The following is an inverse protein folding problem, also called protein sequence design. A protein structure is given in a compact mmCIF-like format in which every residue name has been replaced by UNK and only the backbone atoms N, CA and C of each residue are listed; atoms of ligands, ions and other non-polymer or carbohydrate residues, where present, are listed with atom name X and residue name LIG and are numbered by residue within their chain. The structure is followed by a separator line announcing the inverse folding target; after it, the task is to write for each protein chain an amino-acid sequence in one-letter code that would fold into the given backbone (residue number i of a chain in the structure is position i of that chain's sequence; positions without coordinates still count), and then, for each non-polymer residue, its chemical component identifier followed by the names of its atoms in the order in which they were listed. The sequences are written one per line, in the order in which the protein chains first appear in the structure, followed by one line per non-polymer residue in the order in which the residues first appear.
data_IF_425441700578
#
_entry.id   IF_425441700578
#
_cell.length_a   1.000
_cell.length_b   1.000
_cell.length_c   1.000
_cell.angle_alpha   90.00
_cell.angle_beta   90.00
_cell.angle_gamma   90.00
#
_symmetry.space_group_name_H-M   'P 1'
#
loop_
_entity.id
_entity.type
_entity.pdbx_description
1 polymer ?
#
# COMPACT_ATOMS: atom_id res chain seq x y z
N UNK A 1 -3.99 14.17 13.52
CA UNK A 1 -3.84 12.76 12.95
C UNK A 1 -2.48 12.76 13.46
N UNK A 2 -2.30 11.22 13.51
CA UNK A 2 -0.81 10.24 14.10
C UNK A 2 -0.31 10.29 12.63
N UNK A 3 -0.70 10.71 11.41
CA UNK A 3 -0.05 10.69 10.47
C UNK A 3 -0.08 11.97 9.73
N UNK A 4 1.34 12.32 10.48
CA UNK A 4 1.80 13.82 9.67
C UNK A 4 2.78 13.11 8.39
N UNK A 5 2.92 11.99 8.00
CA UNK A 5 2.61 11.93 6.31
C UNK A 5 1.74 12.25 5.24
N UNK A 6 0.79 13.06 5.86
CA UNK A 6 -0.44 13.56 4.94
C UNK A 6 -0.03 14.77 4.49
N UNK A 7 0.08 14.89 3.19
CA UNK A 7 0.64 16.04 2.66
C UNK A 7 -0.49 17.06 3.22
N UNK A 8 0.07 18.35 3.35
CA UNK A 8 -0.62 19.82 4.37
C UNK A 8 -1.10 20.21 3.37
N UNK A 9 -1.30 19.57 2.28
CA UNK A 9 -1.94 20.02 0.69
C UNK A 9 -1.46 19.33 -0.55
N UNK A 10 -2.73 20.11 -1.60
CA UNK A 10 -2.85 19.49 -2.75
C UNK A 10 -2.77 17.53 -2.86
N UNK A 11 -2.28 17.11 -4.09
CA UNK A 11 -2.41 16.07 -4.20
C UNK A 11 -1.21 14.88 -4.35
N UNK A 12 -1.81 14.06 -3.28
CA UNK A 12 -1.30 12.72 -3.36
C UNK A 12 -1.45 11.29 -3.62
N UNK A 13 -0.42 10.31 -4.14
CA UNK A 13 -0.99 9.35 -4.13
C UNK A 13 0.04 8.39 -4.04
N UNK A 14 0.40 7.50 -4.88
CA UNK A 14 1.36 6.29 -4.78
C UNK A 14 2.58 6.45 -3.86
N UNK A 15 2.56 5.48 -2.64
CA UNK A 15 3.76 5.70 -2.13
C UNK A 15 5.29 5.19 -2.48
N UNK A 16 6.14 6.11 -2.77
CA UNK A 16 7.25 5.45 -3.71
C UNK A 16 8.76 5.29 -2.88
N UNK A 17 9.92 4.84 -3.44
CA UNK A 17 10.99 5.06 -2.69
C UNK A 17 10.83 4.24 -0.83
N UNK A 18 10.46 3.85 -1.05
CA UNK A 18 10.36 3.19 0.61
C UNK A 18 11.71 2.79 0.76
N UNK A 19 12.44 3.15 1.79
CA UNK A 19 13.70 2.56 1.86
C UNK A 19 14.19 3.03 3.37
N UNK A 20 14.78 1.69 3.97
CA UNK A 20 15.31 2.31 5.89
C UNK A 20 16.72 2.35 5.46
N UNK A 21 17.18 3.51 5.67
CA UNK A 21 18.64 3.82 5.85
C UNK A 21 19.35 4.34 7.10
N UNK A 22 20.43 3.76 7.64
CA UNK A 22 21.33 4.80 8.51
C UNK A 22 20.30 4.51 10.00
N UNK A 23 19.00 3.96 9.91
CA UNK A 23 17.90 3.82 11.37
C UNK A 23 16.93 5.26 10.82
N UNK A 24 16.79 5.31 9.52
CA UNK A 24 15.46 6.25 9.36
C UNK A 24 14.89 5.35 8.30
N UNK A 25 13.74 5.43 8.16
CA UNK A 25 12.63 5.39 7.15
C UNK A 25 12.35 6.75 6.27
N UNK A 26 12.79 6.22 4.78
CA UNK A 26 12.88 7.43 4.15
C UNK A 26 11.27 6.81 3.11
N UNK A 27 10.13 7.49 3.08
CA UNK A 27 9.23 7.46 2.19
C UNK A 27 9.07 8.77 1.52
N UNK A 28 8.87 8.45 0.02
CA UNK A 28 8.71 9.36 -0.61
C UNK A 28 6.98 8.45 -1.61
N UNK A 29 6.70 9.95 -2.38
CA UNK A 29 5.27 9.57 -2.82
C UNK A 29 5.25 10.71 -3.69
N UNK A 30 3.95 10.26 -4.64
CA UNK A 30 3.47 10.72 -5.98
C UNK A 30 2.99 12.33 -5.55
N UNK A 31 3.05 13.47 -5.84
CA UNK A 31 2.74 14.73 -5.47
C UNK A 31 2.47 15.78 -6.54
N UNK A 32 1.34 16.19 -6.57
CA UNK A 32 1.59 17.71 -7.38
C UNK A 32 0.93 18.84 -6.57
N UNK A 33 2.14 19.63 -6.23
CA UNK A 33 1.77 20.88 -4.95
C UNK A 33 1.33 21.57 -5.77
N UNK A 34 0.97 21.72 -6.93
CA UNK A 34 0.25 23.31 -7.52
C UNK A 34 -1.53 23.21 -7.33
N UNK A 35 -2.45 22.26 -7.61
CA UNK A 35 -3.62 22.13 -7.04
C UNK A 35 -4.04 20.52 -6.70
N UNK A 36 -5.71 20.45 -6.67
CA UNK A 36 -6.25 19.55 -6.18
C UNK A 36 -7.16 18.77 -7.39
N UNK A 37 -5.91 18.89 -8.28
CA UNK A 37 -6.29 17.82 -9.75
C UNK A 37 -4.77 17.37 -10.31
N UNK A 38 -4.78 16.18 -11.08
CA UNK A 38 -3.59 15.77 -11.71
C UNK A 38 -2.90 16.74 -12.35
N UNK A 39 -1.90 16.18 -12.22
CA UNK A 39 -0.77 17.79 -13.32
C UNK A 39 1.06 16.39 -13.37
N UNK A 40 1.53 17.60 -13.64
CA UNK A 40 3.08 16.97 -13.38
C UNK A 40 3.51 16.02 -12.29
N UNK A 41 3.62 15.44 -12.13
CA UNK A 41 3.79 14.52 -10.98
C UNK A 41 5.25 14.74 -10.25
N UNK A 42 5.34 15.30 -9.37
CA UNK A 42 6.68 15.05 -8.68
C UNK A 42 7.24 13.75 -7.68
N UNK A 43 8.22 13.77 -7.07
CA UNK A 43 7.98 13.13 -5.53
C UNK A 43 8.03 14.18 -4.30
N UNK A 44 7.35 14.01 -3.59
CA UNK A 44 7.71 14.29 -2.28
C UNK A 44 8.21 12.96 -1.11
N UNK A 45 8.43 14.51 -0.51
CA UNK A 45 9.86 13.50 0.65
C UNK A 45 9.49 13.59 2.10
N UNK A 46 9.23 12.00 2.99
CA UNK A 46 9.16 12.36 4.53
C UNK A 46 10.07 11.56 4.98
N UNK A 47 10.42 11.61 6.25
CA UNK A 47 11.46 10.66 7.53
C UNK A 47 10.93 10.78 8.06
N UNK A 48 10.95 9.31 8.90
CA UNK A 48 10.39 8.98 10.02
C UNK A 48 11.22 8.28 10.91
N UNK A 49 11.61 7.80 12.16
CA UNK A 49 12.14 7.19 13.26
C UNK A 49 11.34 5.58 13.37
N UNK A 50 9.90 6.20 13.37
CA UNK A 50 8.81 4.84 13.82
C UNK A 50 7.79 4.42 12.83
N UNK A 51 7.82 5.02 11.74
CA UNK A 51 6.79 4.88 10.58
C UNK A 51 5.53 5.46 10.98
N UNK A 52 5.56 6.13 12.32
CA UNK A 52 4.14 6.35 12.52
C UNK A 52 4.37 8.42 12.87
N UNK A 53 5.59 8.47 13.49
CA UNK A 53 6.08 10.27 13.19
C UNK A 53 6.72 10.24 12.17
N UNK A 54 6.17 11.25 11.35
CA UNK A 54 6.72 11.83 10.30
C UNK A 54 7.23 13.23 9.73
N UNK A 55 8.42 13.71 9.05
CA UNK A 55 9.36 14.75 9.14
C UNK A 55 9.04 15.03 8.03
N UNK A 56 8.25 15.99 7.14
CA UNK A 56 8.31 16.39 5.93
C UNK A 56 9.95 17.53 5.16
N UNK A 57 9.59 16.42 4.09
CA UNK A 57 11.43 16.99 3.40
C UNK A 57 11.00 18.12 2.30
N UNK A 58 12.01 18.62 1.71
CA UNK A 58 11.81 19.29 0.38
C UNK A 58 11.61 18.56 -0.60
N UNK A 59 10.68 18.75 -1.41
CA UNK A 59 10.70 17.87 -3.04
C UNK A 59 11.46 17.01 -3.57
N UNK A 60 11.48 15.64 -3.27
CA UNK A 60 13.48 15.34 -4.13
C UNK A 60 13.37 15.50 -5.40
N UNK A 61 12.19 14.88 -5.97
CA UNK A 61 12.15 14.76 -7.51
C UNK A 61 10.83 16.29 -8.43
N UNK A 62 11.77 16.48 -9.11
CA UNK A 62 10.40 17.46 -10.28
C UNK A 62 10.67 17.02 -11.68
N UNK A 63 9.63 17.21 -12.59
CA UNK A 63 9.83 17.34 -14.04
C UNK A 63 11.08 17.41 -14.36
N UNK A 64 11.45 16.97 -15.52
CA UNK A 64 12.08 17.47 -16.26
C UNK A 64 12.09 17.39 -17.81
N UNK A 65 12.82 17.67 -18.87
CA UNK A 65 12.90 17.00 -20.52
C UNK A 65 12.23 15.55 -20.89
N UNK A 66 12.41 14.71 -19.68
CA UNK A 66 12.19 13.65 -20.13
C UNK A 66 10.07 12.90 -19.55
N UNK A 67 10.11 13.98 -19.00
CA UNK A 67 8.46 14.04 -18.53
C UNK A 67 8.63 13.84 -16.86
N UNK A 68 7.54 13.98 -16.28
CA UNK A 68 6.86 14.36 -15.24
C UNK A 68 7.54 12.77 -13.89
N UNK A 69 7.56 12.72 -13.00
CA UNK A 69 7.80 11.72 -12.17
C UNK A 69 7.23 10.94 -12.00
N UNK A 70 7.00 9.70 -12.39
CA UNK A 70 5.93 8.58 -12.35
C UNK A 70 6.57 7.69 -10.79
N UNK A 71 5.79 6.58 -10.61
CA UNK A 71 5.63 5.77 -9.37
C UNK A 71 7.30 5.22 -9.55
N UNK A 72 7.98 4.74 -8.55
CA UNK A 72 9.38 3.71 -8.35
C UNK A 72 9.87 3.15 -7.04
N UNK A 73 11.01 3.03 -6.57
CA UNK A 73 11.75 2.71 -5.57
C UNK A 73 13.15 3.61 -5.13
N UNK A 74 13.48 3.51 -3.85
CA UNK A 74 14.66 3.84 -3.70
C UNK A 74 15.73 2.46 -3.15
N UNK A 75 16.71 2.31 -3.83
CA UNK A 75 17.91 1.31 -3.21
C UNK A 75 18.74 2.19 -2.15
N UNK A 76 19.07 1.47 -0.80
CA UNK A 76 20.57 1.90 -0.25
C UNK A 76 21.75 1.14 -0.85
N UNK A 77 22.34 2.43 -1.78
CA UNK A 77 23.88 1.41 -2.24
C UNK A 77 25.47 1.56 -1.10
N UNK A 78 24.94 0.61 0.26
CA UNK A 78 26.13 0.54 0.88
C UNK A 78 27.19 0.61 0.57
N UNK A 79 27.39 -0.24 -0.83
CA UNK A 79 28.27 -0.93 -1.35
C UNK A 79 29.26 0.18 -2.14
N UNK A 80 28.45 1.27 -2.87
CA UNK A 80 29.06 1.75 -3.92
C UNK A 80 28.87 1.13 -5.18
N UNK A 81 28.23 0.40 -5.48
CA UNK A 81 28.07 -0.34 -6.63
C UNK A 81 27.82 0.23 -7.64
N UNK A 82 26.91 1.30 -7.34
CA UNK A 82 26.96 2.58 -8.67
C UNK A 82 27.84 3.58 -9.16
N UNK A 83 29.03 3.53 -8.03
CA UNK A 83 30.36 4.40 -7.93
C UNK A 83 29.51 6.21 -7.88
N UNK A 84 28.83 5.75 -7.24
CA UNK A 84 27.61 7.35 -6.90
C UNK A 84 27.81 8.14 -5.67
N UNK A 85 28.71 7.08 -4.90
CA UNK A 85 28.82 7.51 -3.58
C UNK A 85 28.51 6.44 -1.90
N UNK A 86 29.41 5.87 -1.60
CA UNK A 86 28.85 5.19 -0.34
C UNK A 86 27.73 5.59 0.30
N UNK A 87 26.79 4.47 0.33
CA UNK A 87 25.71 4.77 1.50
C UNK A 87 24.38 6.35 0.31
N UNK A 88 24.73 6.52 -0.84
CA UNK A 88 23.78 7.10 -1.69
C UNK A 88 22.47 5.88 -1.75
N UNK A 89 21.39 6.90 -1.52
CA UNK A 89 19.95 6.96 -1.66
C UNK A 89 20.04 6.85 -3.32
N UNK A 90 19.45 5.36 -3.74
CA UNK A 90 19.22 5.56 -5.53
C UNK A 90 17.95 5.56 -5.56
N UNK A 91 17.31 6.77 -6.25
CA UNK A 91 15.62 6.53 -6.60
C UNK A 91 15.72 6.16 -7.74
N UNK A 92 14.81 5.06 -8.64
CA UNK A 92 14.43 4.32 -9.59
C UNK A 92 12.96 4.94 -10.03
N UNK A 93 13.00 5.75 -11.26
CA UNK A 93 11.47 6.24 -11.11
C UNK A 93 11.17 6.01 -12.59
N UNK A 94 9.76 6.10 -12.77
CA UNK A 94 9.57 6.15 -14.55
C UNK A 94 9.41 7.76 -14.56
N UNK A 95 10.03 7.94 -16.40
CA UNK A 95 9.45 9.56 -16.49
C UNK A 95 8.53 9.17 -17.54
N UNK A 96 7.72 10.15 -17.35
CA UNK A 96 6.30 9.87 -18.49
C UNK A 96 6.09 11.15 -19.13
N UNK A 97 6.35 11.38 -20.32
CA UNK A 97 6.70 12.18 -21.66
C UNK A 97 4.74 12.74 -21.79
N UNK A 98 4.54 13.78 -21.33
CA UNK A 98 3.05 13.92 -21.66
C UNK A 98 2.72 14.54 -22.81
N UNK A 99 3.27 14.53 -23.98
CA UNK A 99 3.52 15.38 -25.17
C UNK A 99 2.98 13.64 -26.08
N UNK A 100 3.77 12.60 -25.70
CA UNK A 100 3.90 11.62 -26.60
C UNK A 100 3.22 10.09 -25.42
N UNK A 101 3.04 10.41 -24.31
CA UNK A 101 2.33 9.55 -23.82
C UNK A 101 3.46 7.96 -23.52
N UNK A 102 4.75 8.58 -23.82
CA UNK A 102 5.88 7.27 -23.42
C UNK A 102 6.52 7.55 -22.04
N UNK A 103 6.82 6.33 -21.67
CA UNK A 103 7.22 6.16 -20.51
C UNK A 103 8.38 5.26 -20.91
N UNK A 104 9.70 5.71 -19.48
CA UNK A 104 11.00 5.11 -19.76
C UNK A 104 11.67 5.32 -18.36
N UNK A 105 12.41 4.27 -17.85
CA UNK A 105 12.94 4.54 -16.34
C UNK A 105 14.08 4.95 -16.17
N UNK A 106 14.48 5.99 -15.18
CA UNK A 106 14.99 7.34 -15.14
C UNK A 106 15.74 6.41 -13.53
N UNK A 107 17.07 7.78 -13.13
CA UNK A 107 17.95 7.33 -12.05
C UNK A 107 17.89 8.54 -11.42
N UNK A 108 17.69 8.47 -9.90
CA UNK A 108 18.63 9.67 -8.98
C UNK A 108 19.22 9.23 -8.01
N UNK A 109 20.23 9.94 -7.87
CA UNK A 109 20.44 9.71 -6.47
C UNK A 109 20.89 11.18 -5.15
N UNK A 110 20.67 10.89 -4.10
CA UNK A 110 21.32 10.98 -3.05
C UNK A 110 22.20 10.65 -2.02
N UNK A 111 23.24 11.31 -1.69
CA UNK A 111 24.49 11.03 -0.65
C UNK A 111 24.15 12.16 0.54
N UNK A 112 22.92 12.85 0.85
CA UNK A 112 22.75 13.24 2.15
C UNK A 112 21.28 12.58 2.87
N UNK A 113 20.89 12.32 1.63
CA UNK A 113 19.41 11.53 1.98
C UNK A 113 18.18 12.57 1.74
N UNK A 114 18.47 13.52 1.21
CA UNK A 114 17.85 14.97 1.56
C UNK A 114 17.89 15.78 -0.33
N UNK A 115 18.61 15.37 -0.78
CA UNK A 115 18.80 15.97 -1.92
C UNK A 115 19.44 15.22 -2.98
N UNK A 116 18.10 15.26 -4.00
CA UNK A 116 18.49 14.36 -5.37
C UNK A 116 19.03 14.96 -6.65
N UNK A 117 19.91 14.39 -7.27
CA UNK A 117 20.60 14.84 -8.61
C UNK A 117 20.45 13.47 -9.30
N UNK A 118 19.74 13.91 -10.62
CA UNK A 118 19.61 13.06 -11.95
C UNK A 118 20.69 12.93 -12.90
N UNK A 119 20.86 11.81 -12.84
CA UNK A 119 21.85 11.15 -14.08
C UNK A 119 21.91 11.15 -15.16
N UNK A 120 23.36 11.86 -15.24
CA UNK A 120 23.36 12.26 -17.40
C UNK A 120 22.90 10.90 -18.08
N UNK A 121 22.51 9.74 -17.43
CA UNK A 121 23.00 8.83 -18.35
C UNK A 121 20.86 8.51 -18.27
N UNK A 122 20.48 9.09 -17.56
CA UNK A 122 18.79 8.85 -18.14
C UNK A 122 18.35 8.74 -19.41
N UNK A 123 17.59 8.20 -20.05
CA UNK A 123 16.85 6.79 -19.34
C UNK A 123 17.61 5.50 -18.97
N UNK A 124 17.97 5.37 -18.00
CA UNK A 124 18.55 3.97 -17.55
C UNK A 124 18.06 2.82 -18.20
N UNK A 125 17.04 2.86 -18.67
CA UNK A 125 15.94 1.76 -19.23
C UNK A 125 15.12 2.55 -20.43
N UNK A 126 15.68 2.79 -21.35
CA UNK A 126 14.39 3.51 -22.75
C UNK A 126 13.53 2.35 -22.79
N UNK A 127 11.81 2.85 -23.05
CA UNK A 127 10.73 2.05 -23.51
C UNK A 127 10.92 1.43 -24.87
N UNK A 128 11.08 0.00 -24.86
CA UNK A 128 10.66 -0.90 -25.60
C UNK A 128 10.25 -1.02 -26.91
N UNK A 129 8.93 -0.21 -26.56
CA UNK A 129 7.91 -0.01 -27.36
C UNK A 129 6.30 -0.54 -26.53
N UNK A 130 6.67 -0.89 -25.30
CA UNK A 130 4.77 -0.50 -24.47
C UNK A 130 4.41 0.73 -24.13
N UNK A 131 3.02 0.74 -24.04
CA UNK A 131 2.21 1.88 -23.95
C UNK A 131 2.12 2.33 -22.51
N UNK A 132 2.37 1.02 -21.52
CA UNK A 132 2.30 1.13 -20.27
C UNK A 132 3.25 0.91 -19.65
N UNK A 133 4.69 1.26 -19.11
CA UNK A 133 6.23 0.37 -18.91
C UNK A 133 6.83 1.38 -17.45
N UNK A 134 6.48 0.92 -16.65
CA UNK A 134 6.37 1.64 -15.54
C UNK A 134 6.75 1.15 -13.76
N UNK A 135 7.05 2.19 -13.30
CA UNK A 135 6.88 1.58 -11.36
C UNK A 135 7.59 0.37 -11.34
N UNK A 136 9.41 0.93 -11.69
CA UNK A 136 10.49 0.00 -11.22
C UNK A 136 10.59 -0.29 -9.67
N UNK A 137 10.46 -1.47 -9.15
CA UNK A 137 10.98 -1.69 -7.67
C UNK A 137 12.44 -2.89 -8.10
N UNK A 138 13.35 -1.74 -7.87
CA UNK A 138 14.53 -2.25 -7.14
C UNK A 138 14.94 -3.36 -6.03
N UNK A 139 15.57 -4.14 -6.10
CA UNK A 139 15.95 -4.95 -4.80
C UNK A 139 17.59 -5.52 -5.09
N UNK A 140 18.21 -5.71 -3.72
CA UNK A 140 19.18 -6.23 -4.05
C UNK A 140 18.97 -8.46 -3.84
N UNK A 141 19.16 -8.63 -4.78
CA UNK A 141 19.40 -9.98 -5.25
C UNK A 141 20.25 -11.08 -4.25
N UNK A 142 19.51 -11.23 -3.46
CA UNK A 142 20.09 -12.37 -2.48
C UNK A 142 20.58 -13.83 -3.21
N UNK A 143 20.29 -14.11 -4.45
CA UNK A 143 20.25 -15.44 -4.42
C UNK A 143 21.59 -15.53 -5.67
N UNK A 144 21.38 -14.37 -7.00
CA UNK A 144 22.45 -14.55 -7.52
C UNK A 144 23.22 -13.88 -7.70
N UNK A 145 23.67 -12.81 -6.59
CA UNK A 145 24.14 -11.73 -6.14
C UNK A 145 23.65 -10.22 -6.88
N UNK A 146 24.34 -9.39 -7.07
CA UNK A 146 24.06 -7.70 -7.77
C UNK A 146 22.46 -7.46 -7.37
N UNK A 147 21.81 -7.36 -8.02
CA UNK A 147 20.41 -6.90 -8.20
C UNK A 147 20.12 -7.07 -9.25
N UNK A 148 18.45 -6.95 -8.67
CA UNK A 148 17.37 -7.15 -9.31
C UNK A 148 16.18 -5.92 -9.67
N UNK A 149 15.62 -5.81 -10.55
CA UNK A 149 13.94 -5.20 -10.96
C UNK A 149 12.79 -5.99 -11.18
N UNK A 150 11.82 -5.14 -10.11
CA UNK A 150 10.95 -5.97 -11.09
C UNK A 150 9.82 -4.78 -12.13
N UNK A 151 9.26 -4.70 -13.37
CA UNK A 151 8.98 -3.85 -13.54
C UNK A 151 7.21 -4.18 -14.67
N UNK A 152 6.28 -3.20 -14.00
CA UNK A 152 5.18 -3.56 -15.35
C UNK A 152 5.58 -3.05 -16.75
N UNK A 153 5.07 -3.63 -17.22
CA UNK A 153 5.17 -4.08 -18.91
C UNK A 153 3.07 -4.20 -19.23
N UNK A 154 2.60 -3.25 -19.22
CA UNK A 154 1.12 -3.38 -19.38
C UNK A 154 0.17 -4.32 -19.05
N UNK A 155 0.31 -5.88 -18.93
CA UNK A 155 -0.70 -6.68 -18.88
C UNK A 155 0.26 -7.84 -18.14
N UNK A 156 1.34 -7.72 -17.50
CA UNK A 156 2.37 -8.44 -17.05
C UNK A 156 3.44 -8.00 -16.19
N UNK A 157 4.49 -8.25 -15.80
CA UNK A 157 5.66 -8.05 -15.38
C UNK A 157 6.90 -8.62 -16.03
N UNK A 158 7.91 -7.66 -15.84
CA UNK A 158 9.40 -7.73 -16.49
C UNK A 158 10.07 -7.70 -15.43
N UNK A 159 11.17 -9.01 -15.39
CA UNK A 159 12.19 -8.99 -14.50
C UNK A 159 13.67 -8.78 -14.83
N UNK A 160 14.43 -7.85 -14.50
CA UNK A 160 15.76 -7.02 -15.03
C UNK A 160 17.07 -7.27 -13.98
N UNK A 161 17.74 -7.96 -14.53
CA UNK A 161 19.61 -7.77 -13.21
C UNK A 161 20.24 -6.96 -13.88
N UNK A 162 21.23 -6.32 -12.77
CA UNK A 162 22.12 -5.62 -12.92
C UNK A 162 23.94 -5.77 -11.45
N UNK A 163 24.47 -5.18 -12.67
CA UNK A 163 25.82 -5.50 -11.31
C UNK A 163 26.12 -4.09 -10.90
N UNK A 164 25.42 -3.22 -11.57
CA UNK A 164 26.19 -1.95 -10.72
C UNK A 164 25.33 -0.96 -10.69
N UNK A 165 24.00 -1.17 -10.69
CA UNK A 165 23.08 -0.53 -10.47
C UNK A 165 22.44 0.72 -12.02
N UNK A 166 23.11 0.92 -12.84
CA UNK A 166 23.31 1.39 -13.91
C UNK A 166 22.90 0.72 -15.39
N UNK A 167 23.76 -0.37 -15.45
CA UNK A 167 23.76 -1.40 -16.76
C UNK A 167 22.46 -2.20 -16.35
N UNK A 168 21.52 -2.21 -17.21
CA UNK A 168 20.56 -3.33 -16.74
C UNK A 168 19.67 -4.34 -17.87
N UNK A 169 19.64 -5.39 -17.95
CA UNK A 169 19.45 -6.45 -18.52
C UNK A 169 18.36 -7.48 -18.15
N UNK A 170 17.11 -7.66 -19.69
CA UNK A 170 15.93 -8.21 -18.73
C UNK A 170 16.53 -10.16 -18.41
N UNK A 171 15.75 -10.39 -17.99
CA UNK A 171 15.99 -11.97 -17.40
C UNK A 171 15.11 -12.64 -17.55
N UNK A 172 13.57 -12.45 -17.32
CA UNK A 172 12.52 -12.76 -17.66
C UNK A 172 11.02 -11.90 -17.28
N UNK A 173 10.20 -12.67 -17.96
CA UNK A 173 8.57 -12.35 -17.30
C UNK A 173 7.64 -12.99 -16.76
N UNK A 174 6.73 -12.20 -16.35
CA UNK A 174 5.22 -12.94 -15.49
C UNK A 174 4.09 -12.26 -15.76
N UNK A 175 2.87 -13.18 -15.86
CA UNK A 175 1.65 -12.34 -15.40
C UNK A 175 0.40 -12.52 -16.83
N UNK A 176 1.49 -12.85 -17.77
CA UNK A 176 0.53 -12.92 -19.67
C UNK A 176 -0.79 -14.01 -19.31
N UNK A 177 0.25 -15.12 -18.98
CA UNK A 177 -1.34 -16.18 -19.14
C UNK A 177 -1.24 -16.33 -17.46
N UNK A 178 -0.77 -16.06 -16.29
CA UNK A 178 -1.06 -16.02 -15.38
C UNK A 178 -1.86 -15.41 -14.23
N UNK A 179 -2.37 -14.12 -14.91
CA UNK A 179 -3.24 -13.01 -14.52
C UNK A 179 -4.53 -13.33 -14.88
N UNK A 180 -5.75 -13.88 -13.63
CA UNK A 180 -6.93 -13.96 -13.86
C UNK A 180 -7.74 -12.46 -14.19
N UNK A 181 -7.35 -11.20 -13.59
CA UNK A 181 -7.72 -10.46 -13.88
C UNK A 181 -7.35 -9.78 -15.18
N UNK A 182 -8.15 -8.96 -16.20
CA UNK A 182 -8.30 -8.61 -17.37
C UNK A 182 -7.81 -7.02 -17.11
N UNK A 183 -6.48 -6.47 -16.83
CA UNK A 183 -6.10 -5.16 -16.49
C UNK A 183 -4.54 -4.89 -16.63
N UNK A 184 -3.83 -3.48 -16.66
CA UNK A 184 -2.68 -3.29 -16.87
C UNK A 184 -2.36 -3.86 -15.20
N UNK A 185 -0.78 -3.87 -15.09
CA UNK A 185 -0.62 -3.73 -13.97
C UNK A 185 0.42 -2.48 -13.42
N UNK A 186 0.30 -2.10 -12.25
CA UNK A 186 0.83 -1.25 -12.06
C UNK A 186 1.79 -1.14 -10.53
N UNK A 187 2.64 -0.51 -9.84
CA UNK A 187 3.22 -0.61 -8.59
C UNK A 187 3.62 -2.48 -8.19
N UNK A 188 4.63 -3.30 -9.25
CA UNK A 188 5.13 -4.03 -9.01
C UNK A 188 5.78 -4.26 -7.67
N UNK A 189 5.73 -5.00 -6.85
CA UNK A 189 7.24 -5.32 -5.85
C UNK A 189 7.08 -7.16 -5.72
N UNK A 190 8.83 -7.21 -5.04
CA UNK A 190 9.23 -8.45 -4.89
C UNK A 190 9.77 -8.66 -3.79
N UNK A 191 9.24 -10.02 -3.00
CA UNK A 191 9.89 -9.92 -1.56
C UNK A 191 9.62 -11.02 -0.97
N UNK A 192 10.21 -11.33 -0.42
CA UNK A 192 10.57 -12.86 0.42
C UNK A 192 9.21 -12.93 1.68
N UNK A 193 8.69 -13.93 2.09
CA UNK A 193 7.77 -13.80 3.00
C UNK A 193 8.06 -15.74 4.17
N UNK A 194 7.86 -15.72 5.12
CA UNK A 194 7.95 -16.71 6.15
C UNK A 194 6.89 -16.74 6.82
N UNK A 195 6.63 -18.53 6.13
CA UNK A 195 5.24 -19.06 7.78
C UNK A 195 6.19 -19.03 8.88
N UNK A 196 5.54 -18.75 9.94
CA UNK A 196 6.20 -18.58 11.26
C UNK A 196 5.64 -20.09 11.68
N UNK A 197 4.47 -20.87 11.41
CA UNK A 197 4.52 -22.17 11.73
C UNK A 197 5.41 -23.26 11.41
N UNK A 198 6.09 -23.15 10.16
CA UNK A 198 6.83 -24.37 9.32
C UNK A 198 8.25 -23.47 9.36
N UNK A 199 8.42 -22.41 9.04
CA UNK A 199 9.52 -21.87 8.44
C UNK A 199 9.84 -21.98 6.89
N UNK A 200 8.50 -22.35 6.14
CA UNK A 200 8.64 -22.30 5.05
C UNK A 200 8.69 -21.23 4.42
N UNK A 201 9.54 -20.84 3.41
CA UNK A 201 9.64 -19.24 2.69
C UNK A 201 9.23 -19.33 0.91
N UNK A 202 8.81 -18.20 0.66
CA UNK A 202 7.84 -18.18 -0.47
C UNK A 202 7.98 -16.23 -0.97
N UNK A 203 7.65 -16.07 -2.04
CA UNK A 203 8.35 -15.07 -2.57
C UNK A 203 7.04 -14.88 -2.71
N UNK A 204 6.31 -13.41 -2.56
CA UNK A 204 5.20 -12.57 -2.72
C UNK A 204 5.52 -11.51 -3.95
N UNK A 205 4.56 -11.45 -4.76
CA UNK A 205 4.49 -10.60 -6.39
C UNK A 205 3.32 -9.95 -6.17
N UNK A 206 2.92 -8.71 -5.25
CA UNK A 206 1.80 -7.76 -5.29
C UNK A 206 1.85 -7.14 -6.77
N UNK A 207 1.21 -6.66 -7.33
CA UNK A 207 0.63 -5.96 -8.55
C UNK A 207 -0.76 -4.82 -7.97
N UNK A 208 -1.05 -3.66 -8.31
CA UNK A 208 -2.05 -2.62 -9.01
C UNK A 208 -2.41 -2.50 -9.95
N UNK A 209 -3.95 -2.29 -10.02
CA UNK A 209 -4.68 -2.59 -11.29
C UNK A 209 -5.59 -1.82 -11.32
N UNK A 210 -5.65 -0.82 -12.20
CA UNK A 210 -6.55 0.93 -12.09
C UNK A 210 -7.69 0.15 -12.61
N UNK A 211 -8.12 -0.78 -13.86
CA UNK A 211 -8.62 -0.84 -14.70
C UNK A 211 -9.66 -2.47 -14.47
N UNK A 212 -9.38 -2.47 -12.86
CA UNK A 212 -9.96 -4.30 -12.82
C UNK A 212 -11.81 -4.04 -12.73
N UNK A 213 -11.92 -3.33 -13.75
CA UNK A 213 -13.72 -3.33 -13.58
C UNK A 213 -14.54 -4.63 -13.35
N UNK A 214 -14.21 -5.34 -14.00
CA UNK A 214 -15.27 -6.94 -13.48
C UNK A 214 -15.09 -6.94 -11.65
N UNK A 215 -13.68 -6.37 -10.97
CA UNK A 215 -14.09 -7.00 -9.81
C UNK A 215 -14.22 -5.39 -8.77
N UNK A 216 -14.02 -4.05 -9.14
CA UNK A 216 -14.04 -2.99 -8.62
C UNK A 216 -13.15 -1.78 -8.90
N UNK A 217 -12.73 -1.98 -10.05
CA UNK A 217 -11.41 -0.85 -10.40
C UNK A 217 -10.62 -0.84 -9.25
N UNK A 218 -9.08 -0.29 -9.64
CA UNK A 218 -8.34 0.01 -8.81
C UNK A 218 -8.28 -0.85 -7.56
N UNK A 219 -7.70 -2.10 -7.79
CA UNK A 219 -7.57 -3.75 -7.10
C UNK A 219 -5.86 -3.34 -6.54
N UNK A 220 -5.58 -4.36 -5.59
CA UNK A 220 -4.33 -5.06 -5.41
C UNK A 220 -4.34 -6.17 -5.13
N UNK A 221 -3.44 -6.93 -6.21
CA UNK A 221 -3.50 -8.59 -6.09
C UNK A 221 -2.04 -9.11 -5.58
N UNK A 222 -1.93 -9.72 -5.25
CA UNK A 222 -0.60 -10.82 -5.29
C UNK A 222 -0.60 -11.83 -5.94
N UNK A 223 0.73 -12.71 -5.98
CA UNK A 223 0.98 -14.02 -6.31
C UNK A 223 1.99 -14.46 -5.28
N UNK A 224 1.99 -15.50 -4.91
CA UNK A 224 2.62 -16.69 -4.32
C UNK A 224 3.58 -17.51 -4.92
N UNK A 225 4.89 -17.60 -5.20
CA UNK A 225 5.65 -18.45 -5.82
C UNK A 225 6.82 -18.63 -5.67
N UNK A 226 7.87 -19.61 -6.29
CA UNK A 226 9.45 -19.40 -6.18
C UNK A 226 10.22 -18.19 -6.99
N UNK A 227 10.52 -18.10 -6.47
CA UNK A 227 11.82 -17.00 -7.17
C UNK A 227 13.59 -17.11 -7.59
N UNK A 228 13.74 -17.25 -8.71
CA UNK A 228 15.28 -17.84 -8.59
C UNK A 228 16.26 -17.06 -9.32
N UNK A 229 16.30 -15.97 -8.66
CA UNK A 229 16.95 -14.72 -9.05
C UNK A 229 17.00 -14.32 -10.38
N UNK A 230 16.04 -14.58 -11.07
CA UNK A 230 15.88 -14.10 -12.47
C UNK A 230 14.67 -14.09 -13.12
N UNK A 231 13.95 -15.57 -12.86
CA UNK A 231 12.18 -15.49 -13.09
C UNK A 231 11.36 -15.56 -11.53
N UNK A 232 10.28 -15.40 -11.74
CA UNK A 232 9.48 -15.97 -10.90
C UNK A 232 7.99 -16.98 -11.57
N UNK A 233 8.02 -17.56 -10.62
CA UNK A 233 6.89 -19.07 -11.20
C UNK A 233 6.12 -19.21 -9.48
N UNK A 234 4.73 -19.19 -10.10
CA UNK A 234 3.47 -18.96 -9.30
C UNK A 234 4.11 -21.00 -8.97
N UNK A 235 3.04 -20.63 -7.53
CA UNK A 235 3.44 -22.34 -6.88
C UNK A 235 1.66 -22.99 -7.50
N UNK A 236 0.94 -22.28 -7.68
CA UNK A 236 -0.45 -22.47 -8.06
C UNK A 236 -0.91 -21.39 -9.73
N UNK A 237 -1.53 -22.80 -10.42
CA UNK A 237 -2.63 -21.62 -11.38
C UNK A 237 -3.31 -20.80 -10.53
N UNK A 238 -3.22 -19.45 -10.77
CA UNK A 238 -4.39 -18.63 -10.52
C UNK A 238 -5.36 -18.28 -11.25
N UNK A 239 -6.39 -19.21 -10.38
CA UNK A 239 -8.08 -19.46 -10.98
C UNK A 239 -8.47 -18.33 -10.47
N UNK A 240 -8.30 -18.26 -9.33
CA UNK A 240 -9.40 -16.62 -8.72
C UNK A 240 -8.04 -15.58 -7.59
N UNK A 241 -7.87 -14.52 -8.10
CA UNK A 241 -6.93 -13.81 -6.94
C UNK A 241 -7.18 -13.83 -6.11
N UNK A 242 -6.33 -13.57 -5.88
CA UNK A 242 -5.48 -13.36 -4.25
C UNK A 242 -5.19 -12.02 -4.14
N UNK A 243 -6.15 -10.93 -3.65
CA UNK A 243 -6.63 -9.53 -2.62
C UNK A 243 -5.82 -9.43 -1.93
N UNK A 244 -4.28 -8.34 -1.99
CA UNK A 244 -3.79 -7.57 -1.03
C UNK A 244 -4.91 -7.21 0.49
N UNK A 245 -5.75 -6.60 -0.40
CA UNK A 245 -6.65 -5.76 0.51
C UNK A 245 -7.93 -6.09 -0.22
N UNK A 246 -8.95 -6.06 0.78
CA UNK A 246 -10.24 -7.10 0.12
C UNK A 246 -11.66 -5.26 0.25
N UNK A 247 -10.83 -3.90 0.76
CA UNK A 247 -11.55 -2.91 0.58
C UNK A 247 -11.49 -2.08 -0.74
N UNK A 248 -12.40 -0.75 -0.40
CA UNK A 248 -12.53 -0.42 -1.97
C UNK A 248 -11.29 1.02 -1.77
N UNK A 249 -10.92 1.11 -1.19
CA UNK A 249 -9.35 1.90 -0.99
C UNK A 249 -7.97 1.92 -0.78
N UNK A 250 -7.45 0.71 -1.17
CA UNK A 250 -6.47 0.26 -0.83
C UNK A 250 -5.35 0.28 -2.29
N UNK A 251 -4.33 1.17 -2.50
CA UNK A 251 -4.09 1.20 -3.94
C UNK A 251 -2.42 1.17 -3.72
N UNK A 252 -1.50 0.33 -4.99
CA UNK A 252 -0.11 0.79 -5.16
C UNK A 252 0.96 0.41 -3.76
N UNK A 253 0.03 -0.77 -2.89
CA UNK A 253 0.89 -1.11 -2.02
C UNK A 253 2.45 -1.39 -2.22
N UNK A 254 3.68 -1.26 -1.57
CA UNK A 254 4.85 -1.07 -1.63
C UNK A 254 5.59 -1.33 -0.01
N UNK A 255 6.60 -2.38 -0.39
CA UNK A 255 7.50 -2.87 0.77
C UNK A 255 8.69 -1.59 0.61
N UNK A 256 9.03 -1.35 1.87
CA UNK A 256 10.64 -1.09 2.71
C UNK A 256 11.70 -2.07 1.86
N UNK A 257 12.27 -1.07 1.14
CA UNK A 257 13.72 -2.00 1.18
C UNK A 257 14.77 -1.84 1.78
N UNK A 258 15.59 -2.09 2.51
CA UNK A 258 17.43 -2.62 2.91
C UNK A 258 16.57 -2.68 4.38
N UNK A 259 15.34 -3.26 4.75
CA UNK A 259 14.77 -3.85 6.33
C UNK A 259 14.73 -5.67 5.91
N UNK A 260 14.79 -6.11 7.07
CA UNK A 260 14.80 -7.64 7.06
C UNK A 260 12.97 -8.05 7.22
N UNK A 261 12.38 -7.37 7.58
CA UNK A 261 10.80 -7.84 7.50
C UNK A 261 10.42 -7.39 6.30
N UNK A 262 9.22 -7.54 5.81
CA UNK A 262 8.18 -6.78 4.94
C UNK A 262 7.73 -5.78 5.13
N UNK A 263 7.69 -4.79 5.40
CA UNK A 263 6.93 -4.16 5.79
C UNK A 263 6.24 -3.08 4.47
N UNK A 264 5.13 -2.98 4.72
CA UNK A 264 4.24 -2.09 3.24
C UNK A 264 3.76 -1.52 3.58
N UNK A 265 3.20 0.14 3.08
CA UNK A 265 2.38 1.01 3.14
C UNK A 265 1.93 1.04 1.40
N UNK A 266 0.39 1.37 1.62
CA UNK A 266 -0.36 1.50 0.25
C UNK A 266 -0.75 2.95 0.27
N UNK A 267 -1.42 3.69 -0.50
CA UNK A 267 -2.34 4.49 -0.70
C UNK A 267 -3.96 4.28 -0.25
N UNK A 268 -4.64 5.15 0.60
CA UNK A 268 -6.05 4.52 0.94
C UNK A 268 -6.93 5.71 0.21
N UNK A 269 -6.97 4.88 -1.46
CA UNK A 269 -7.76 6.14 -2.21
C UNK A 269 -8.38 4.83 -3.51
N UNK A 270 -9.51 4.89 -3.87
CA UNK A 270 -9.70 4.43 -4.99
C UNK A 270 -9.35 5.63 -6.39
N UNK A 271 -9.15 5.05 -7.30
CA UNK A 271 -9.21 6.20 -8.66
C UNK A 271 -9.83 6.74 -9.42
N UNK A 272 -11.47 5.81 -8.84
CA UNK A 272 -13.10 6.13 -9.14
C UNK A 272 -13.20 7.71 -9.14
N UNK A 273 -12.66 7.98 -7.48
CA UNK A 273 -13.54 9.36 -6.83
C UNK A 273 -12.39 9.97 -6.33
N UNK A 274 -11.32 9.58 -6.21
CA UNK A 274 -9.88 9.63 -5.48
C UNK A 274 -9.87 11.34 -5.60
N UNK A 275 -10.13 12.10 -6.62
CA UNK A 275 -10.19 13.43 -7.09
C UNK A 275 -10.83 14.21 -6.15
N UNK A 276 -12.03 13.78 -6.02
CA UNK A 276 -13.52 14.43 -5.20
C UNK A 276 -13.93 14.12 -3.99
N UNK A 277 -13.24 13.59 -3.47
CA UNK A 277 -13.12 13.12 -2.21
C UNK A 277 -13.52 14.72 -1.12
N UNK A 278 -14.14 15.15 -0.12
CA UNK A 278 -14.53 16.44 0.64
C UNK A 278 -13.49 16.03 1.58
N UNK A 279 -11.85 15.97 1.50
CA UNK A 279 -10.84 16.49 2.14
C UNK A 279 -10.22 17.22 2.42
N UNK A 280 -11.18 18.81 1.92
CA UNK A 280 -10.60 20.01 1.98
C UNK A 280 -9.15 20.64 1.04
N UNK A 281 -8.28 20.60 1.39
CA UNK A 281 -6.87 21.12 1.12
C UNK A 281 -5.98 20.09 0.37
N UNK A 282 -6.37 18.99 0.54
CA UNK A 282 -5.85 17.82 0.07
C UNK A 282 -6.69 16.33 -0.66
N UNK A 283 -5.89 15.78 -1.56
CA UNK A 283 -6.10 14.37 -1.97
C UNK A 283 -5.19 13.41 -1.79
N UNK A 284 -6.03 12.28 -1.60
CA UNK A 284 -5.03 11.13 -0.84
C UNK A 284 -4.26 11.13 0.36
N UNK A 285 -4.32 9.75 0.61
CA UNK A 285 -3.17 9.53 2.29
C UNK A 285 -3.21 8.35 2.26
N UNK A 286 -1.87 7.85 3.21
CA UNK A 286 -1.61 6.74 2.87
C UNK A 286 -2.30 5.69 4.03
N UNK A 287 -2.13 4.40 3.46
CA UNK A 287 -2.69 3.18 4.50
C UNK A 287 -1.57 3.35 5.82
N UNK A 288 -1.47 2.43 7.17
CA UNK A 288 -1.14 2.37 7.84
C UNK A 288 0.26 1.28 7.34
N UNK A 289 1.07 1.32 7.84
CA UNK A 289 2.50 0.73 8.11
C UNK A 289 2.07 -0.61 8.34
N UNK A 290 2.31 -1.81 7.35
CA UNK A 290 1.62 -3.48 7.63
C UNK A 290 2.98 -4.75 7.46
N UNK A 291 3.09 -4.82 8.49
CA UNK A 291 4.25 -6.16 8.81
C UNK A 291 3.28 -6.90 8.06
N UNK A 292 4.10 -7.76 6.71
CA UNK A 292 3.30 -9.43 6.09
C UNK A 292 4.21 -10.11 6.59
N UNK A 293 3.70 -11.27 5.82
CA UNK A 293 4.12 -13.00 7.01
C UNK A 293 3.37 -14.19 6.17
N UNK A 294 3.56 -15.26 5.56
CA UNK A 294 2.90 -16.13 5.15
C UNK A 294 2.23 -17.11 5.84
N UNK A 295 0.64 -17.42 6.03
CA UNK A 295 0.28 -17.91 6.36
C UNK A 295 -0.85 -19.26 5.93
N UNK A 296 -0.75 -20.61 6.91
CA UNK A 296 -1.09 -21.40 5.64
C UNK A 296 -3.29 -21.71 6.56
N UNK A 297 -3.64 -21.88 5.33
CA UNK A 297 -5.52 -21.74 5.40
C UNK A 297 -5.56 -23.02 4.82
N UNK A 298 -7.05 -23.10 5.36
CA UNK A 298 -7.70 -24.82 4.31
C UNK A 298 -7.50 -24.21 2.92
N UNK A 299 -7.65 -22.72 2.73
CA UNK A 299 -7.99 -22.40 1.09
C UNK A 299 -6.31 -22.55 0.48
N UNK A 300 -5.43 -22.86 1.29
CA UNK A 300 -3.99 -22.95 0.74
C UNK A 300 -3.28 -21.46 1.67
N UNK A 301 -2.01 -21.24 0.84
CA UNK A 301 -1.15 -20.31 1.73
C UNK A 301 -1.99 -18.95 1.23
N UNK A 302 -1.86 -18.14 2.29
CA UNK A 302 -2.19 -16.46 2.05
C UNK A 302 -1.46 -15.55 2.63
N UNK A 303 -1.26 -14.31 2.41
CA UNK A 303 -0.79 -13.50 3.11
C UNK A 303 -1.44 -13.03 4.38
N UNK A 304 -0.50 -12.58 5.68
CA UNK A 304 -1.21 -12.38 6.76
C UNK A 304 -1.00 -10.96 7.23
N UNK A 305 -1.43 -9.81 7.46
CA UNK A 305 -0.82 -8.48 7.79
C UNK A 305 -0.81 -8.30 9.29
N UNK A 306 -0.32 -7.46 9.86
CA UNK A 306 -0.21 -6.49 10.87
C UNK A 306 0.04 -5.39 11.03
N UNK A 307 -0.66 -4.84 12.01
CA UNK A 307 -0.46 -3.15 11.95
C UNK A 307 1.56 -3.33 12.70
N UNK A 308 2.00 -2.20 11.82
CA UNK A 308 3.19 -2.39 12.91
C UNK A 308 3.78 -0.86 13.55
N UNK A 309 4.15 -1.15 14.67
CA UNK A 309 5.02 -0.28 15.42
C UNK A 309 3.66 0.29 16.24
N UNK A 310 2.62 -0.86 16.65
CA UNK A 310 1.65 -0.44 17.82
C UNK A 310 1.71 -0.94 19.33
N UNK A 311 3.00 -1.66 18.85
CA UNK A 311 3.23 -2.54 20.36
C UNK A 311 2.80 -1.12 21.71
N UNK A 312 3.69 -0.56 21.71
CA UNK A 312 3.61 0.38 22.85
C UNK A 312 2.20 1.18 22.88
N UNK A 313 1.53 1.17 22.43
CA UNK A 313 0.20 1.72 22.44
C UNK A 313 -0.75 0.67 22.70
N UNK A 314 -0.48 -0.85 22.19
CA UNK A 314 -1.68 -1.50 23.10
C UNK A 314 -1.12 -2.01 23.94
N UNK A 315 -0.06 -1.97 24.70
CA UNK A 315 0.52 -1.84 25.88
C UNK A 315 -0.04 -1.22 27.43
N UNK A 316 -1.32 0.15 26.80
CA UNK A 316 -2.40 0.66 27.11
C UNK A 316 -3.56 0.27 26.74
N UNK A 317 -3.72 -0.50 26.13
CA UNK A 317 -5.03 -1.04 25.68
C UNK A 317 -6.07 -1.42 27.04
N UNK A 318 -7.42 -0.79 27.07
CA UNK A 318 -8.28 -0.76 28.29
C UNK A 318 -9.96 -1.58 27.51
N UNK A 319 -10.44 -2.43 28.40
CA UNK A 319 -11.65 -3.10 28.30
C UNK A 319 -12.59 -2.11 28.15
N UNK A 320 -13.61 -2.03 27.11
CA UNK A 320 -14.78 -1.21 26.57
C UNK A 320 -15.98 -2.01 26.61
N UNK A 321 -17.31 -1.21 27.12
CA UNK A 321 -18.45 -2.00 27.12
C UNK A 321 -18.98 -1.70 25.62
N UNK A 322 -20.13 -2.37 26.05
CA UNK A 322 -21.40 -2.10 24.88
C UNK A 322 -21.81 -1.40 23.94
N UNK A 323 -21.51 -0.15 24.79
CA UNK A 323 -21.68 1.06 24.13
C UNK A 323 -20.62 2.18 25.01
N UNK A 324 -19.94 3.12 24.00
CA UNK A 324 -18.46 3.67 24.49
C UNK A 324 -18.34 5.10 23.79
N UNK A 325 -17.84 5.73 24.42
CA UNK A 325 -17.63 7.08 23.69
C UNK A 325 -16.27 7.59 23.59
N UNK A 326 -15.44 7.57 22.34
CA UNK A 326 -14.25 7.93 22.03
C UNK A 326 -13.96 9.27 22.80
N UNK A 327 -12.54 9.26 23.33
CA UNK A 327 -12.40 10.64 23.52
C UNK A 327 -11.48 11.38 21.96
N UNK A 328 -10.60 10.31 21.12
CA UNK A 328 -10.00 11.16 20.23
C UNK A 328 -10.95 10.49 18.87
N UNK A 329 -10.75 11.26 17.93
CA UNK A 329 -11.22 11.34 16.78
C UNK A 329 -10.11 9.97 15.49
N UNK A 330 -8.87 9.29 16.13
CA UNK A 330 -8.10 8.28 15.93
C UNK A 330 -7.87 7.43 17.07
N UNK A 331 -8.23 6.27 17.14
CA UNK A 331 -8.06 5.12 18.04
C UNK A 331 -8.09 3.83 17.08
N UNK A 332 -7.30 2.83 17.72
CA UNK A 332 -7.14 1.51 17.81
C UNK A 332 -8.60 0.55 18.44
N UNK A 333 -8.91 -0.61 17.94
CA UNK A 333 -9.42 -1.33 18.69
C UNK A 333 -9.06 -3.12 17.91
N UNK A 334 -9.26 -3.68 19.66
CA UNK A 334 -9.34 -4.87 19.71
C UNK A 334 -10.28 -6.14 19.34
N UNK A 335 -10.65 -6.79 19.11
CA UNK A 335 -12.05 -7.71 18.91
C UNK A 335 -11.61 -9.05 19.26
N UNK A 336 -11.49 -9.47 20.07
CA UNK A 336 -11.03 -11.34 20.15
C UNK A 336 -12.53 -11.81 20.58
N UNK A 337 -13.12 -12.70 19.70
CA UNK A 337 -14.44 -13.25 19.98
C UNK A 337 -15.10 -13.82 18.64
N UNK A 338 -16.19 -13.51 18.48
CA UNK A 338 -17.02 -13.52 17.32
C UNK A 338 -18.64 -14.67 17.22
N UNK A 339 -19.43 -14.70 16.87
CA UNK A 339 -19.87 -12.91 15.57
C UNK A 339 -19.91 -12.12 17.00
N UNK A 340 -19.66 -11.21 15.89
CA UNK A 340 -19.91 -9.44 16.52
C UNK A 340 -20.58 -8.33 15.20
N UNK A 341 -21.33 -8.01 15.76
CA UNK A 341 -21.18 -6.00 15.01
C UNK A 341 -20.89 -5.14 15.87
N UNK A 342 -20.20 -4.10 15.16
CA UNK A 342 -19.48 -2.92 15.77
C UNK A 342 -19.99 -1.74 14.79
N UNK A 343 -20.21 -0.65 15.60
CA UNK A 343 -21.48 0.48 14.87
C UNK A 343 -20.55 2.03 15.34
N UNK A 344 -19.80 2.35 14.61
CA UNK A 344 -19.36 3.40 14.46
C UNK A 344 -20.50 4.86 14.29
N UNK A 345 -20.97 5.58 15.42
CA UNK A 345 -21.95 6.47 15.01
C UNK A 345 -21.85 7.77 15.50
N UNK A 346 -22.00 9.10 14.90
CA UNK A 346 -22.36 10.42 15.69
C UNK A 346 -23.84 10.93 15.84
N UNK A 347 -23.76 12.20 16.16
CA UNK A 347 -25.26 12.89 16.42
C UNK A 347 -25.31 13.58 14.87
N UNK A 348 -24.70 13.15 13.70
CA UNK A 348 -25.68 13.68 12.62
C UNK A 348 -26.92 12.59 11.89
N UNK A 349 -26.73 10.96 12.69
CA UNK A 349 -27.01 9.73 12.15
C UNK A 349 -26.11 9.19 11.01
N UNK A 350 -25.20 9.54 10.91
CA UNK A 350 -24.29 8.54 10.28
C UNK A 350 -23.22 7.78 11.30
N UNK A 351 -23.43 6.49 9.95
CA UNK A 351 -22.66 5.36 10.88
C UNK A 351 -22.06 4.51 10.06
N UNK A 352 -20.79 3.75 9.92
CA UNK A 352 -19.72 2.84 10.03
C UNK A 352 -20.22 1.66 10.41
N UNK A 353 -20.07 0.34 9.86
CA UNK A 353 -20.48 -1.07 10.68
C UNK A 353 -19.48 -1.63 9.74
N UNK A 354 -19.06 -2.78 10.82
CA UNK A 354 -17.81 -3.61 11.09
C UNK A 354 -18.66 -4.87 11.73
N UNK A 355 -18.58 -6.21 10.70
CA UNK A 355 -19.60 -7.19 11.62
C UNK A 355 -18.35 -8.67 11.13
N UNK A 356 -19.10 -9.58 11.90
CA UNK A 356 -18.25 -10.68 11.64
C UNK A 356 -19.38 -11.63 12.19
N UNK A 357 -19.58 -12.29 11.01
CA UNK A 357 -20.61 -13.22 11.26
C UNK A 357 -20.07 -15.19 10.71
N UNK A 358 -20.81 -16.07 10.65
CA UNK A 358 -19.84 -17.47 11.06
C UNK A 358 -19.75 -17.75 9.43
N UNK A 359 -20.15 -17.00 8.78
CA UNK A 359 -19.78 -17.01 7.59
C UNK A 359 -18.97 -16.03 6.53
N UNK A 360 -18.38 -14.72 7.02
CA UNK A 360 -18.34 -13.47 6.09
C UNK A 360 -17.69 -12.72 7.57
N UNK A 361 -16.86 -11.96 7.27
CA UNK A 361 -16.60 -10.26 7.45
C UNK A 361 -17.28 -9.30 6.47
N UNK A 362 -17.90 -8.41 7.08
CA UNK A 362 -18.09 -7.14 6.53
C UNK A 362 -18.40 -5.72 6.80
N UNK A 363 -17.85 -4.74 6.03
CA UNK A 363 -17.90 -3.36 6.13
C UNK A 363 -18.89 -2.97 5.17
N UNK A 364 -19.82 -2.26 6.21
CA UNK A 364 -20.86 -1.04 5.74
C UNK A 364 -20.30 0.63 5.97
N UNK A 365 -20.19 0.87 4.44
CA UNK A 365 -20.50 2.53 4.72
C UNK A 365 -21.20 3.22 4.10
N UNK A 366 -22.34 2.81 3.61
CA UNK A 366 -23.76 3.23 3.33
C UNK A 366 -23.81 4.36 3.76
N UNK A 367 -24.15 4.34 5.11
CA UNK A 367 -24.45 5.61 5.63
C UNK A 367 -23.14 6.27 6.92
N UNK A 368 -21.98 6.58 5.96
CA UNK A 368 -20.77 6.69 7.18
C UNK A 368 -20.72 8.37 6.93
N UNK A 369 -21.46 8.91 6.20
CA UNK A 369 -21.07 10.48 6.31
C UNK A 369 -21.87 11.20 4.93
N UNK A 370 -20.67 11.73 4.39
CA UNK A 370 -20.78 12.62 3.10
C UNK A 370 -20.92 11.58 2.09
N UNK A 371 -21.37 11.84 0.76
CA UNK A 371 -21.40 10.43 -0.25
C UNK A 371 -21.35 11.27 -1.62
N UNK A 372 -22.11 12.27 -1.86
CA UNK A 372 -22.96 12.81 -2.99
C UNK A 372 -21.92 13.73 -3.66
N UNK A 373 -20.26 13.94 -3.07
CA UNK A 373 -19.45 14.61 -3.83
C UNK A 373 -18.96 14.22 -5.56
N UNK A 374 -19.47 12.14 -5.30
CA UNK A 374 -19.08 11.53 -6.49
C UNK A 374 -20.03 10.52 -7.01
N UNK A 375 -20.57 10.26 -7.42
CA UNK A 375 -21.39 8.95 -8.40
C UNK A 375 -21.32 7.80 -7.77
N UNK A 376 -19.99 7.13 -8.09
CA UNK A 376 -19.14 6.05 -7.86
C UNK A 376 -18.98 6.02 -6.28
N UNK A 377 -19.01 6.85 -5.87
CA UNK A 377 -18.35 6.61 -4.08
C UNK A 377 -19.84 6.71 -3.45
N UNK A 378 -21.18 7.06 -3.97
CA UNK A 378 -22.26 7.23 -3.59
C UNK A 378 -23.02 5.98 -4.13
N UNK A 379 -22.80 5.03 -5.22
CA UNK A 379 -23.43 3.87 -5.66
C UNK A 379 -22.95 2.49 -4.27
N UNK A 380 -23.94 1.81 -4.33
CA UNK A 380 -24.33 0.54 -3.98
C UNK A 380 -22.95 -0.36 -4.03
N UNK A 381 -22.58 -0.01 -4.88
CA UNK A 381 -22.02 -1.29 -5.44
C UNK A 381 -20.18 -1.32 -4.65
N UNK A 382 -20.19 0.49 -4.26
CA UNK A 382 -19.01 0.36 -3.72
C UNK A 382 -19.29 0.83 -2.16
N UNK A 383 -20.29 0.67 -1.38
CA UNK A 383 -20.91 1.02 -0.12
C UNK A 383 -20.64 -0.07 0.53
N UNK A 384 -20.59 -1.43 0.50
CA UNK A 384 -20.31 -2.41 1.11
C UNK A 384 -19.50 -3.25 1.12
N UNK A 385 -18.72 -4.35 1.54
CA UNK A 385 -17.52 -5.22 1.55
C UNK A 385 -18.08 -6.40 2.28
N UNK A 386 -17.91 -7.79 1.45
CA UNK A 386 -18.28 -8.90 1.92
C UNK A 386 -17.22 -9.96 1.71
N UNK A 387 -16.70 -10.42 2.44
CA UNK A 387 -15.51 -11.45 2.44
C UNK A 387 -16.10 -12.54 3.04
N UNK A 388 -15.84 -13.66 2.39
CA UNK A 388 -15.99 -15.26 3.21
C UNK A 388 -14.65 -15.62 3.89
N UNK A 389 -15.49 -15.92 5.23
CA UNK A 389 -14.27 -16.68 6.26
C UNK A 389 -12.91 -17.37 5.67
N UNK A 390 -12.24 -17.51 6.46
CA UNK A 390 -11.01 -18.78 6.42
C UNK A 390 -11.32 -19.52 7.17
N UNK A 391 -11.25 -19.05 8.16
CA UNK A 391 -11.33 -19.54 9.82
C UNK A 391 -12.95 -19.96 10.47
N UNK A 392 -12.98 -21.09 11.28
CA UNK A 392 -14.26 -20.98 12.00
C UNK A 392 -13.91 -20.70 13.53
N UNK A 393 -15.28 -20.15 13.91
CA UNK A 393 -14.98 -19.84 15.46
C UNK A 393 -14.59 -18.30 15.38
N UNK A 394 -14.38 -18.06 16.66
CA UNK A 394 -13.71 -16.91 17.29
C UNK A 394 -12.49 -16.59 16.85
N UNK A 395 -12.38 -15.53 16.48
CA UNK A 395 -11.05 -14.86 15.67
C UNK A 395 -10.80 -13.24 16.66
N UNK A 396 -9.30 -13.06 16.28
CA UNK A 396 -8.93 -11.82 16.44
C UNK A 396 -9.49 -10.58 15.35
N UNK A 397 -9.77 -9.40 15.57
CA UNK A 397 -9.66 -8.69 14.51
C UNK A 397 -8.96 -7.51 15.55
N UNK A 398 -8.33 -6.59 14.14
CA UNK A 398 -7.52 -5.31 15.01
C UNK A 398 -8.21 -4.24 13.70
N UNK A 399 -8.33 -3.61 14.28
CA UNK A 399 -9.23 -2.04 13.43
C UNK A 399 -8.43 -0.79 14.08
N UNK A 400 -8.09 -0.09 12.93
CA UNK A 400 -7.79 1.64 13.32
C UNK A 400 -8.49 2.30 12.59
N UNK A 401 -8.85 3.59 13.12
CA UNK A 401 -9.84 4.34 12.75
C UNK A 401 -9.24 5.58 13.07
N UNK A 402 -8.31 6.38 11.86
CA UNK A 402 -7.75 7.89 11.81
C UNK A 402 -8.87 8.90 10.67
N UNK A 403 -9.90 9.93 11.72
CA UNK A 403 -10.55 10.85 11.07
C UNK A 403 -11.26 10.13 9.42
N UNK A 404 -10.81 10.00 8.57
CA UNK A 404 -11.34 9.14 7.29
C UNK A 404 -10.77 8.13 6.89
N UNK A 405 -9.85 7.56 7.47
CA UNK A 405 -9.79 5.93 7.08
C UNK A 405 -10.17 4.83 7.93
N UNK A 406 -10.86 3.99 7.61
CA UNK A 406 -11.15 2.65 8.14
C UNK A 406 -9.94 1.64 7.87
N UNK A 407 -9.11 1.52 8.67
CA UNK A 407 -8.28 0.24 8.21
C UNK A 407 -8.60 -0.98 9.46
N UNK A 408 -9.10 -2.27 8.61
CA UNK A 408 -9.41 -3.44 9.31
C UNK A 408 -8.19 -5.00 9.18
N UNK A 409 -7.69 -5.33 9.84
CA UNK A 409 -7.32 -6.74 9.86
C UNK A 409 -8.01 -7.57 10.33
N UNK A 410 -9.25 -8.29 9.81
CA UNK A 410 -9.87 -9.58 10.44
C UNK A 410 -9.34 -10.55 10.33
N UNK A 411 -9.78 -11.52 11.36
CA UNK A 411 -9.09 -13.26 11.15
C UNK A 411 -7.30 -13.22 10.93
N UNK A 412 -7.22 -12.53 12.48
CA UNK A 412 -5.62 -12.09 12.68
C UNK A 412 -4.69 -11.74 11.67
N UNK A 413 -5.19 -11.14 10.53
CA UNK A 413 -4.75 -10.59 9.47
C UNK A 413 -4.90 -10.92 8.13
N UNK A 414 -5.08 -12.19 7.56
CA UNK A 414 -5.93 -12.86 6.84
C UNK A 414 -6.99 -12.02 6.08
N UNK A 415 -8.02 -11.25 6.43
CA UNK A 415 -8.87 -10.03 5.89
C UNK A 415 -8.37 -8.46 6.10
N UNK A 416 -7.68 -8.38 5.46
CA UNK A 416 -7.19 -6.97 5.49
C UNK A 416 -7.84 -6.07 4.38
N UNK A 417 -8.48 -5.16 5.27
CA UNK A 417 -10.11 -4.32 4.86
C UNK A 417 -9.70 -2.63 4.97
N UNK A 418 -9.47 -2.08 3.61
CA UNK A 418 -9.12 -0.56 3.92
C UNK A 418 -10.24 -0.12 3.36
N UNK A 419 -10.80 1.33 3.95
CA UNK A 419 -12.70 1.88 3.56
C UNK A 419 -11.96 3.55 3.63
N UNK A 420 -12.11 4.48 2.76
CA UNK A 420 -12.30 5.68 2.98
C UNK A 420 -13.78 5.86 3.95
N UNK A 421 -13.71 7.10 4.77
CA UNK A 421 -15.06 7.46 4.87
C UNK A 421 -15.03 8.82 5.01
N UNK A 422 -16.06 9.39 5.30
CA UNK A 422 -16.62 11.16 5.24
C UNK A 422 -17.47 11.29 6.09
N UNK A 423 -17.25 11.39 7.46
CA UNK A 423 -18.48 11.58 8.51
C UNK A 423 -18.39 12.91 8.49
N UNK A 424 -20.07 13.69 8.65
CA UNK A 424 -20.33 15.20 8.84
C UNK A 424 -20.02 15.66 9.87
N UNK A 425 -19.65 14.92 11.03
CA UNK A 425 -18.78 15.51 12.24
C UNK A 425 -18.37 14.16 13.19
N UNK A 426 -17.24 13.95 13.81
CA UNK A 426 -16.70 13.21 14.08
C UNK A 426 -17.45 12.06 15.01
N UNK A 427 -16.94 10.78 14.38
CA UNK A 427 -17.99 9.34 15.44
C UNK A 427 -17.80 9.71 16.84
N UNK A 428 -18.91 10.08 17.59
CA UNK A 428 -18.62 10.25 19.09
C UNK A 428 -19.64 9.06 20.16
N UNK A 429 -19.78 7.48 18.97
CA UNK A 429 -20.16 6.58 19.63
C UNK A 429 -19.93 5.79 19.23
N UNK A 430 -19.41 4.45 20.27
CA UNK A 430 -19.17 3.13 19.50
C UNK A 430 -20.02 2.02 20.07
N UNK A 431 -20.70 1.66 18.98
CA UNK A 431 -21.76 0.17 19.98
C UNK A 431 -21.32 -1.22 19.37
N UNK A 432 -21.27 -1.85 20.56
CA UNK A 432 -20.93 -3.18 20.08
C UNK A 432 -22.05 -4.28 20.37
N UNK A 433 -22.15 -5.53 19.49
CA UNK A 433 -23.31 -6.06 19.58
C UNK A 433 -22.47 -7.56 19.64
N UNK A 434 -22.82 -8.41 20.05
CA UNK A 434 -22.32 -9.67 20.27
C UNK A 434 -21.36 -10.62 21.34
N UNK A 435 -20.69 -11.84 21.65
CA UNK A 435 -20.08 -12.08 22.64
C UNK A 435 -18.64 -12.19 22.18
N UNK A 436 -17.86 -10.69 21.98
CA UNK A 436 -16.93 -10.27 22.11
C UNK A 436 -15.79 -9.61 23.02
N UNK A 437 -14.78 -9.55 23.61
CA UNK A 437 -14.10 -8.66 24.49
C UNK A 437 -13.25 -7.74 23.26
N UNK A 438 -13.38 -6.33 23.53
CA UNK A 438 -12.73 -5.34 23.11
C UNK A 438 -11.94 -4.09 23.81
N UNK A 439 -11.04 -4.21 23.64
CA UNK A 439 -9.72 -3.55 23.94
C UNK A 439 -9.83 -2.24 22.79
N UNK A 440 -9.85 -0.89 23.75
CA UNK A 440 -9.40 0.35 23.06
C UNK A 440 -8.06 0.95 23.08
N UNK A 441 -7.62 1.26 22.14
CA UNK A 441 -6.26 2.33 22.74
C UNK A 441 -5.94 3.28 21.77
N UNK A 442 -5.64 4.40 22.28
CA UNK A 442 -4.93 5.53 21.58
C UNK A 442 -3.70 5.56 21.14
N UNK A 443 -3.92 6.74 19.94
CA UNK A 443 -2.45 6.57 19.42
C UNK A 443 -1.72 7.88 19.70
N UNK A 444 -1.95 8.56 20.53
CA UNK A 444 -1.29 9.32 21.03
C UNK A 444 -0.29 9.75 22.29
#
# INVERSE_FOLDING_TARGET
SLHDALPISMVMNDPNGLVYADGVWHLFYQYYPYALSRGAMHWGHAVSKDLLHWQHLPVALYPDELGCIFSGSCLYDRNNASRLGGGALLAFYTNHDLDRGTESQSMAYSTDGVHFEKTYRNPVIPNPGFRDFRDPKVFLNGINGGFGMVLAAGDHVQFWKSQNLVDWVQSGEFGKEENPVDSIFECPDLFAVTAREDGRKLWALPVSMPFAEHYRKAVSQYFLGEFDGETFRSTKPCKEPLWLDYGFDYFAGTTFQNYSEPVMMGVAMNWLYALQTPTGEYRGQLSFPRKLSLSKTGRGDRLKAAFWGLEKYKAHAFEIQDSWHPDAETFGLILEGGPWRLTLQNQRGNSLIVQITDGEVAVDRSNAGLKDFDENYASLRYSAVHVPRYTEGGSRTELLFDVSVLEVLAEDGLIPITMTVYPEVPYDRICIDGDVKVFCYYLE
#
